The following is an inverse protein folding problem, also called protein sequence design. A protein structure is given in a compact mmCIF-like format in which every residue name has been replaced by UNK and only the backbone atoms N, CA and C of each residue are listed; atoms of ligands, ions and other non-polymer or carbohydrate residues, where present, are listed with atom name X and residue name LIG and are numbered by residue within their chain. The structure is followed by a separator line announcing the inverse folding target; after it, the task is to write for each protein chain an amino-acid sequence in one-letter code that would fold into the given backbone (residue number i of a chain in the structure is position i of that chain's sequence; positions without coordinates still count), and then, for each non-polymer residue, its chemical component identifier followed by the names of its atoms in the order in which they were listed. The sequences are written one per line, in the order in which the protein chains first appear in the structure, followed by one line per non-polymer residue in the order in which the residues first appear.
data_IF_829584740286
#
_entry.id   IF_829584740286
#
_cell.length_a   1.000
_cell.length_b   1.000
_cell.length_c   1.000
_cell.angle_alpha   90.00
_cell.angle_beta   90.00
_cell.angle_gamma   90.00
#
_symmetry.space_group_name_H-M   'P 1'
#
loop_
_entity.id
_entity.type
_entity.pdbx_description
1 polymer ?
#
# COMPACT_ATOMS: atom_id res chain seq x y z
N UNK A 1 -10.97 -21.26 -10.51
CA UNK A 1 -10.57 -20.83 -9.11
C UNK A 1 -9.51 -19.78 -9.29
N UNK A 2 -9.38 -19.11 -8.81
CA UNK A 2 -8.42 -17.54 -9.32
C UNK A 2 -7.93 -17.71 -8.06
N UNK A 3 -6.63 -17.75 -8.44
CA UNK A 3 -4.89 -17.84 -7.38
C UNK A 3 -4.96 -15.87 -7.36
N UNK A 4 -4.41 -15.33 -6.03
CA UNK A 4 -3.60 -14.46 -6.42
C UNK A 4 -2.38 -13.89 -5.41
N UNK A 5 -1.86 -13.33 -5.92
CA UNK A 5 0.15 -13.07 -5.69
C UNK A 5 0.21 -12.12 -4.30
N UNK A 6 0.78 -12.08 -3.50
CA UNK A 6 1.01 -11.22 -2.12
C UNK A 6 2.63 -11.06 -2.06
N UNK A 7 3.43 -10.20 -1.81
CA UNK A 7 4.97 -10.48 -1.47
C UNK A 7 5.51 -9.87 0.01
N UNK A 8 4.13 -9.56 0.59
CA UNK A 8 4.34 -9.20 1.86
C UNK A 8 3.24 -9.69 2.82
N UNK A 9 2.74 -9.68 3.91
CA UNK A 9 1.96 -10.11 5.37
C UNK A 9 0.86 -8.83 4.97
N UNK A 10 1.07 -7.59 4.30
CA UNK A 10 0.19 -6.41 4.33
C UNK A 10 -0.48 -6.81 3.32
N UNK A 11 0.15 -6.69 2.11
CA UNK A 11 -0.25 -7.53 0.84
C UNK A 11 -1.34 -8.51 0.61
N UNK A 12 -0.96 -9.43 1.60
CA UNK A 12 -1.83 -10.54 1.94
C UNK A 12 -3.14 -10.07 2.88
N UNK A 13 -2.73 -9.32 3.59
CA UNK A 13 -4.36 -8.98 4.13
C UNK A 13 -5.05 -7.85 3.58
N UNK A 14 -4.67 -7.28 2.29
CA UNK A 14 -5.01 -6.80 1.44
C UNK A 14 -6.02 -7.91 0.67
N UNK A 15 -5.52 -8.97 0.24
CA UNK A 15 -5.94 -9.79 -1.01
C UNK A 15 -6.85 -10.36 0.05
N UNK A 16 -6.93 -11.13 1.49
CA UNK A 16 -7.76 -11.83 1.74
C UNK A 16 -8.80 -10.69 2.05
N UNK A 17 -8.94 -9.38 2.54
CA UNK A 17 -10.35 -8.67 2.86
C UNK A 17 -10.56 -8.19 1.26
N UNK A 18 -10.13 -8.26 0.07
CA UNK A 18 -10.52 -8.19 -0.81
C UNK A 18 -11.26 -9.40 -1.22
N UNK A 19 -10.73 -10.02 -1.13
CA UNK A 19 -11.59 -11.37 -1.27
C UNK A 19 -12.82 -12.27 -0.58
N UNK A 20 -12.78 -11.73 0.98
CA UNK A 20 -14.17 -11.87 1.51
C UNK A 20 -14.53 -10.62 0.99
N UNK A 21 -14.44 -9.49 0.72
CA UNK A 21 -15.60 -8.65 0.61
C UNK A 21 -16.52 -8.88 -0.82
N UNK A 22 -15.39 -9.36 -2.26
CA UNK A 22 -16.47 -9.95 -2.93
C UNK A 22 -17.04 -11.07 -3.29
N UNK A 23 -16.89 -11.68 -1.86
CA UNK A 23 -17.29 -13.12 -2.08
C UNK A 23 -16.42 -14.01 -3.14
N UNK A 24 -15.21 -14.55 -3.43
CA UNK A 24 -14.45 -14.62 -4.33
C UNK A 24 -14.01 -15.77 -3.83
N UNK A 25 -14.08 -17.00 -4.64
CA UNK A 25 -12.80 -18.00 -4.57
C UNK A 25 -11.60 -17.64 -5.05
N UNK A 26 -10.54 -17.48 -4.14
CA UNK A 26 -9.56 -16.58 -4.44
C UNK A 26 -8.79 -17.55 -3.18
N UNK A 27 -7.44 -18.28 -3.81
CA UNK A 27 -6.22 -18.90 -2.95
C UNK A 27 -5.04 -18.21 -2.92
N UNK A 28 -4.15 -17.65 -2.03
CA UNK A 28 -3.05 -17.12 -2.17
C UNK A 28 -2.23 -17.54 -2.13
N UNK A 29 -1.33 -17.46 -2.97
CA UNK A 29 0.57 -17.41 -3.37
C UNK A 29 1.43 -16.80 -2.43
N UNK A 30 2.26 -17.05 -1.93
CA UNK A 30 3.05 -16.38 -0.90
C UNK A 30 4.29 -16.50 -2.18
N UNK A 31 4.83 -14.91 -1.95
CA UNK A 31 5.76 -14.18 -2.79
C UNK A 31 6.76 -14.10 -2.05
N UNK A 32 8.17 -14.12 -2.00
CA UNK A 32 9.28 -13.04 -1.88
C UNK A 32 9.00 -11.78 -1.51
N UNK A 33 8.38 -11.04 -2.12
CA UNK A 33 7.96 -9.25 -2.33
C UNK A 33 7.63 -9.10 -3.57
N UNK A 34 7.83 -7.70 -3.84
CA UNK A 34 6.85 -7.66 -5.23
C UNK A 34 7.05 -7.73 -6.38
N UNK A 35 8.71 -7.39 -6.72
CA UNK A 35 9.11 -7.79 -8.05
C UNK A 35 8.88 -9.53 -8.39
N UNK A 36 8.70 -10.82 -7.88
CA UNK A 36 8.46 -12.10 -8.33
C UNK A 36 6.64 -12.50 -8.29
N UNK A 37 6.17 -11.36 -7.12
CA UNK A 37 4.83 -11.32 -7.53
C UNK A 37 4.49 -10.72 -8.94
N UNK A 38 4.58 -9.73 -9.34
CA UNK A 38 4.81 -8.99 -10.64
C UNK A 38 4.68 -10.48 -12.06
N UNK A 39 6.12 -10.59 -11.71
CA UNK A 39 6.44 -11.09 -12.56
C UNK A 39 5.64 -12.75 -12.92
N UNK A 40 5.11 -13.18 -11.74
CA UNK A 40 4.27 -14.51 -11.81
C UNK A 40 2.90 -13.89 -12.50
N UNK A 41 2.61 -12.88 -11.98
CA UNK A 41 1.36 -11.89 -13.00
C UNK A 41 1.33 -11.91 -13.93
N UNK A 42 2.28 -11.40 -14.72
CA UNK A 42 2.91 -11.41 -16.46
C UNK A 42 3.09 -13.02 -16.89
N UNK A 43 3.64 -13.80 -16.34
CA UNK A 43 4.29 -14.99 -16.38
C UNK A 43 2.26 -16.02 -16.58
N UNK A 44 1.39 -15.03 -16.23
CA UNK A 44 -0.42 -15.80 -15.94
C UNK A 44 -0.20 -17.49 -14.75
N UNK A 45 1.03 -17.31 -13.86
CA UNK A 45 0.98 -18.17 -12.79
C UNK A 45 -0.13 -17.80 -11.92
N UNK A 46 -0.58 -16.34 -11.81
CA UNK A 46 -1.81 -16.09 -10.44
C UNK A 46 -2.17 -14.72 -11.33
N UNK A 47 -3.81 -14.76 -11.33
CA UNK A 47 -4.56 -14.10 -12.13
C UNK A 47 -4.52 -12.80 -11.95
N UNK A 48 -4.53 -12.53 -10.48
CA UNK A 48 -4.35 -10.97 -9.74
C UNK A 48 -3.55 -10.79 -8.48
N UNK A 49 -2.76 -9.93 -8.64
CA UNK A 49 -1.33 -9.32 -7.65
C UNK A 49 -2.22 -7.96 -7.16
N UNK A 50 -1.88 -8.10 -6.02
CA UNK A 50 -1.57 -6.94 -5.13
C UNK A 50 -0.13 -6.66 -4.74
N UNK A 51 -0.16 -5.23 -5.65
CA UNK A 51 1.10 -4.97 -5.89
C UNK A 51 1.25 -3.49 -5.64
N UNK A 52 2.65 -2.38 -5.30
CA UNK A 52 2.67 -1.19 -5.48
C UNK A 52 2.51 -0.57 -6.60
N UNK A 53 1.97 0.44 -6.86
CA UNK A 53 1.90 1.08 -8.37
C UNK A 53 3.86 1.75 -8.84
N UNK A 54 4.25 2.02 -8.10
CA UNK A 54 5.80 1.93 -8.35
C UNK A 54 6.28 1.12 -9.01
N UNK A 55 5.92 0.05 -8.47
CA UNK A 55 6.74 -1.70 -8.84
C UNK A 55 5.89 -1.79 -10.47
N UNK A 56 4.92 -1.78 -10.70
CA UNK A 56 3.70 -1.95 -11.56
C UNK A 56 4.01 -1.15 -12.52
N UNK A 57 4.09 -0.15 -12.51
CA UNK A 57 3.69 1.19 -13.58
C UNK A 57 4.49 1.02 -14.91
N UNK A 58 5.63 0.11 -14.83
CA UNK A 58 6.54 0.15 -16.37
C UNK A 58 5.27 -0.96 -17.25
N UNK A 59 5.17 -2.12 -16.52
CA UNK A 59 3.92 -3.75 -16.72
C UNK A 59 2.95 -2.93 -17.06
N UNK A 60 2.12 -1.88 -16.51
CA UNK A 60 0.89 -1.33 -16.93
C UNK A 60 1.09 -0.45 -17.84
N UNK A 61 2.35 0.30 -18.39
CA UNK A 61 2.28 1.17 -19.64
C UNK A 61 2.36 0.06 -20.66
N UNK A 62 3.04 -0.82 -20.25
CA UNK A 62 3.32 -1.86 -21.72
C UNK A 62 2.02 -2.52 -21.49
N UNK A 63 1.14 -2.73 -20.89
CA UNK A 63 0.14 -3.76 -21.34
C UNK A 63 0.20 -5.26 -20.88
N UNK A 64 1.65 -4.96 -19.99
CA UNK A 64 1.52 -6.61 -19.34
C UNK A 64 0.61 -6.74 -18.19
N UNK A 65 0.37 -6.08 -17.67
CA UNK A 65 -0.66 -6.19 -16.48
C UNK A 65 -1.86 -4.67 -16.69
N UNK A 66 -2.87 -5.01 -15.99
CA UNK A 66 -3.82 -4.09 -15.96
C UNK A 66 -4.55 -3.76 -14.99
N UNK A 67 -4.26 -2.50 -14.49
CA UNK A 67 -4.28 -2.30 -12.96
C UNK A 67 -6.46 -2.12 -12.62
N UNK A 68 -6.80 -2.87 -11.74
CA UNK A 68 -7.93 -3.08 -11.63
C UNK A 68 -8.70 -1.76 -10.29
N UNK A 69 -8.23 -1.34 -9.35
CA UNK A 69 -8.04 -0.41 -8.23
C UNK A 69 -7.27 -0.32 -7.69
N UNK A 70 -7.24 1.19 -7.69
CA UNK A 70 -6.22 1.53 -6.12
C UNK A 70 -6.68 2.08 -4.58
N UNK A 71 -5.81 2.27 -3.72
CA UNK A 71 -6.11 2.11 -2.47
C UNK A 71 -5.63 3.58 -2.60
N UNK A 72 -6.58 4.08 -1.51
CA UNK A 72 -6.41 5.91 -1.25
C UNK A 72 -8.13 6.55 -1.21
N UNK A 73 -8.06 8.11 -0.78
CA UNK A 73 -9.13 8.49 -0.70
C UNK A 73 -9.54 8.97 -2.17
N UNK A 74 -8.43 9.18 -3.00
CA UNK A 74 -8.34 9.68 -4.50
C UNK A 74 -7.42 8.94 -5.45
N UNK A 75 -8.34 8.71 -6.97
CA UNK A 75 -7.46 8.26 -8.00
C UNK A 75 -5.70 8.61 -7.78
N UNK A 76 -4.69 7.99 -8.56
CA UNK A 76 -3.71 8.63 -8.26
C UNK A 76 -3.16 8.75 -10.02
N UNK A 77 -2.66 10.49 -10.27
CA UNK A 77 -2.95 10.91 -11.30
C UNK A 77 -2.34 10.47 -12.31
N UNK A 78 -1.13 9.15 -12.37
CA UNK A 78 -0.73 8.22 -13.09
C UNK A 78 -1.89 7.14 -13.67
N UNK A 79 -2.56 7.02 -13.13
CA UNK A 79 -3.54 5.89 -12.98
C UNK A 79 -5.13 6.74 -13.30
N UNK A 80 -5.20 7.58 -13.94
CA UNK A 80 -6.72 8.43 -13.93
C UNK A 80 -8.09 7.70 -14.35
N UNK A 81 -7.86 6.98 -14.64
CA UNK A 81 -8.66 6.22 -15.19
C UNK A 81 -9.39 4.68 -14.40
N UNK A 82 -8.15 4.21 -13.34
CA UNK A 82 -8.53 3.41 -12.19
C UNK A 82 -9.09 4.20 -11.35
N UNK A 83 -10.50 3.41 -10.75
CA UNK A 83 -11.17 3.71 -9.16
C UNK A 83 -10.73 3.24 -7.91
N UNK A 84 -10.73 3.96 -6.97
CA UNK A 84 -10.39 3.73 -5.99
C UNK A 84 -11.13 2.26 -5.52
N UNK A 85 -10.62 1.49 -4.29
CA UNK A 85 -11.76 0.56 -3.66
C UNK A 85 -13.02 1.65 -3.10
N UNK A 86 -12.68 2.82 -2.59
CA UNK A 86 -13.92 3.29 -2.19
C UNK A 86 -15.08 3.47 -3.32
N UNK A 87 -14.76 4.40 -4.19
CA UNK A 87 -15.21 4.35 -5.25
C UNK A 87 -15.93 3.42 -6.02
N UNK A 88 -15.12 2.21 -6.18
CA UNK A 88 -15.78 0.75 -6.67
C UNK A 88 -16.44 0.16 -5.20
N UNK A 89 -17.11 0.59 -4.24
CA UNK A 89 -18.01 0.29 -3.02
C UNK A 89 -17.12 -0.52 -2.09
N UNK A 90 -15.93 -1.08 -2.27
CA UNK A 90 -15.40 -1.50 -1.28
C UNK A 90 -14.76 -1.26 -0.08
N UNK A 91 -15.14 0.16 0.13
CA UNK A 91 -14.13 1.09 1.66
C UNK A 91 -13.75 0.05 2.80
N UNK A 92 -14.14 -0.81 2.83
CA UNK A 92 -13.32 -1.99 3.75
C UNK A 92 -12.24 -2.64 3.22
N UNK A 93 -12.13 -2.72 2.26
CA UNK A 93 -10.74 -3.19 1.35
C UNK A 93 -9.73 -2.07 1.63
N UNK A 94 -9.94 -0.53 1.62
CA UNK A 94 -8.85 0.92 1.43
C UNK A 94 -7.83 -0.23 2.48
N UNK A 95 -6.93 -0.53 2.32
CA UNK A 95 -5.62 -0.82 3.46
C UNK A 95 -4.35 0.37 2.71
N UNK A 96 -4.45 1.53 3.06
CA UNK A 96 -3.53 2.17 2.05
C UNK A 96 -1.95 1.75 2.76
N UNK A 97 -1.07 1.36 1.69
CA UNK A 97 0.12 1.54 2.59
C UNK A 97 1.00 2.42 2.70
N UNK A 98 1.62 3.10 3.70
CA UNK A 98 2.65 4.14 3.70
C UNK A 98 3.61 3.82 3.89
N UNK A 99 4.92 4.90 4.10
CA UNK A 99 6.10 4.86 4.78
C UNK A 99 6.59 5.91 6.04
N UNK A 100 7.00 5.98 6.53
CA UNK A 100 7.58 6.82 7.94
C UNK A 100 8.87 6.68 8.16
N UNK A 101 8.97 7.85 8.48
CA UNK A 101 11.20 8.03 9.36
C UNK A 101 10.60 7.34 10.71
N UNK A 102 11.39 6.82 11.08
CA UNK A 102 12.14 6.39 12.62
C UNK A 102 13.07 6.54 12.61
N UNK A 103 13.52 7.11 13.96
CA UNK A 103 14.82 7.37 14.85
C UNK A 103 14.67 6.26 16.05
N UNK A 104 15.85 5.66 16.41
CA UNK A 104 16.13 5.06 17.63
C UNK A 104 15.38 5.65 18.84
N UNK A 105 15.60 4.80 19.81
CA UNK A 105 14.90 5.09 21.18
C UNK A 105 16.56 5.70 21.68
N UNK A 106 15.51 6.92 22.32
CA UNK A 106 16.63 7.45 23.33
C UNK A 106 17.74 8.77 22.08
N UNK A 107 17.21 8.50 20.86
CA UNK A 107 17.30 9.61 20.36
C UNK A 107 16.89 11.11 21.00
N UNK A 108 18.49 12.02 20.96
CA UNK A 108 17.84 13.33 21.50
C UNK A 108 16.63 14.44 20.63
N UNK A 109 16.11 15.26 21.29
CA UNK A 109 14.87 15.54 21.07
C UNK A 109 15.30 16.46 19.95
N UNK A 110 17.02 17.10 20.34
CA UNK A 110 17.25 18.48 19.40
C UNK A 110 17.34 18.17 18.11
N UNK A 111 17.70 16.71 17.78
CA UNK A 111 18.42 15.85 16.58
C UNK A 111 16.74 15.20 15.80
N UNK A 112 15.74 15.25 16.30
CA UNK A 112 14.50 14.77 16.13
C UNK A 112 13.85 15.91 15.22
N UNK A 113 14.05 17.00 15.89
CA UNK A 113 13.61 18.08 15.06
C UNK A 113 14.19 18.89 14.32
N UNK A 114 15.44 18.94 14.19
CA UNK A 114 15.94 18.78 13.17
C UNK A 114 16.38 17.72 12.02
N UNK A 115 15.85 16.70 12.39
CA UNK A 115 15.75 15.98 10.83
C UNK A 115 14.66 15.62 10.67
N UNK A 116 13.40 16.11 11.35
CA UNK A 116 12.03 16.40 10.81
C UNK A 116 11.73 17.76 10.08
N UNK A 117 12.70 18.53 10.38
CA UNK A 117 12.20 19.97 9.67
C UNK A 117 12.90 19.81 8.33
N UNK A 118 14.06 19.27 8.11
CA UNK A 118 14.63 18.88 6.69
C UNK A 118 13.83 18.19 6.30
N UNK A 119 13.37 17.08 6.44
CA UNK A 119 12.20 16.09 5.79
C UNK A 119 10.94 16.41 4.76
N UNK A 120 10.75 17.51 6.32
CA UNK A 120 9.19 18.32 5.65
C UNK A 120 9.00 19.24 4.72
N UNK A 121 11.01 20.26 4.69
CA UNK A 121 11.01 20.90 4.04
C UNK A 121 11.61 20.62 2.44
N UNK A 122 12.11 19.13 2.48
CA UNK A 122 12.34 18.51 1.32
C UNK A 122 11.24 18.12 0.54
N UNK A 123 9.97 17.89 1.28
CA UNK A 123 8.87 16.80 1.15
C UNK A 123 8.02 18.07 0.07
N UNK A 124 8.11 19.58 0.61
CA UNK A 124 7.50 20.08 0.36
C UNK A 124 8.29 21.08 -1.34
N UNK A 125 8.99 20.92 -1.48
CA UNK A 125 9.78 21.17 -2.40
C UNK A 125 8.78 20.53 -3.97
N UNK A 126 8.42 21.72 -4.80
CA UNK A 126 7.86 20.98 -5.95
C UNK A 126 8.01 19.97 -6.68
N UNK A 127 9.77 20.42 -6.96
CA UNK A 127 10.60 18.98 -7.94
C UNK A 127 10.53 17.83 -6.87
N UNK A 128 10.68 17.20 -5.95
CA UNK A 128 10.76 16.35 -5.48
C UNK A 128 9.21 16.32 -5.05
N UNK A 129 8.21 16.80 -5.07
CA UNK A 129 6.20 16.13 -5.17
C UNK A 129 6.59 16.02 -6.50
N UNK A 130 6.59 16.27 -7.03
CA UNK A 130 6.68 15.58 -8.88
C UNK A 130 6.99 14.69 -9.04
N UNK A 131 8.47 14.51 -8.80
CA UNK A 131 8.50 13.06 -8.71
C UNK A 131 8.32 11.81 -7.87
N UNK A 132 8.10 12.11 -6.48
CA UNK A 132 7.20 11.20 -5.98
C UNK A 132 5.75 11.13 -5.98
N UNK A 133 5.31 11.75 -6.50
CA UNK A 133 4.21 12.21 -7.31
C UNK A 133 3.92 10.78 -8.56
N UNK A 134 5.02 10.99 -9.32
CA UNK A 134 5.52 10.20 -10.74
C UNK A 134 5.59 9.07 -10.22
N UNK A 135 6.47 8.61 -9.19
CA UNK A 135 6.80 7.36 -8.55
C UNK A 135 5.68 6.71 -7.98
N UNK A 136 4.60 7.24 -7.94
CA UNK A 136 2.89 6.61 -7.03
C UNK A 136 2.77 6.99 -5.81
N UNK A 137 4.03 8.10 -5.55
CA UNK A 137 4.23 8.20 -3.84
C UNK A 137 3.53 9.21 -3.74
N UNK A 138 2.33 9.33 -2.51
CA UNK A 138 1.62 10.66 -2.15
C UNK A 138 2.46 11.33 -0.97
N UNK A 139 3.21 12.17 -1.44
CA UNK A 139 3.94 12.92 0.31
C UNK A 139 2.95 13.81 0.82
N UNK A 140 3.18 13.18 2.42
CA UNK A 140 2.60 13.55 3.41
C UNK A 140 3.79 13.99 4.49
N UNK A 141 2.95 14.69 5.44
CA UNK A 141 3.82 15.32 6.83
C UNK A 141 2.96 15.15 7.51
N UNK A 142 3.34 14.77 8.81
CA UNK A 142 2.84 14.81 10.10
C UNK A 142 3.58 15.10 11.29
N UNK A 143 2.82 15.58 12.29
CA UNK A 143 4.25 15.14 13.63
C UNK A 143 4.12 14.34 14.14
N UNK A 144 5.25 14.15 15.44
CA UNK A 144 5.74 12.96 15.81
C UNK A 144 4.40 12.23 16.72
N UNK A 145 3.40 13.50 17.32
CA UNK A 145 1.97 12.79 17.95
C UNK A 145 0.95 12.20 16.96
N UNK A 146 0.52 12.89 16.18
CA UNK A 146 -0.09 12.32 15.18
C UNK A 146 0.22 11.19 14.38
N UNK A 147 1.14 10.84 13.91
CA UNK A 147 2.15 9.85 13.47
C UNK A 147 1.96 8.82 14.60
N UNK A 148 2.49 8.85 15.88
CA UNK A 148 2.01 8.15 16.69
C UNK A 148 0.52 7.49 17.70
N UNK A 149 -0.18 8.58 16.83
CA UNK A 149 -1.85 7.93 16.96
C UNK A 149 -2.66 7.30 15.83
N UNK A 150 -2.21 7.59 14.37
CA UNK A 150 -2.05 6.39 13.48
C UNK A 150 -2.06 5.26 13.52
N UNK A 151 -0.73 5.30 14.22
CA UNK A 151 0.04 3.65 14.32
C UNK A 151 -0.97 2.99 15.32
N UNK A 152 -1.70 3.79 16.81
CA UNK A 152 -2.25 2.36 17.47
C UNK A 152 -3.99 2.65 16.89
N UNK A 153 -4.55 3.67 16.19
CA UNK A 153 -5.45 3.38 15.40
C UNK A 153 -5.34 2.03 14.62
N UNK A 154 -4.34 2.08 13.37
CA UNK A 154 -4.24 1.72 12.80
C UNK A 154 -3.75 -0.18 12.97
N UNK A 155 -3.24 0.01 14.10
CA UNK A 155 -3.07 -1.68 15.06
C UNK A 155 -4.09 -2.08 15.53
N UNK A 156 -4.99 -1.44 15.69
CA UNK A 156 -6.03 -1.96 16.17
C UNK A 156 -7.11 -2.04 15.18
N UNK A 157 -7.71 -1.72 13.95
CA UNK A 157 -8.19 -1.46 12.90
C UNK A 157 -7.75 -3.13 12.03
N UNK A 158 -6.16 -3.08 11.66
CA UNK A 158 -5.59 -4.19 11.40
C UNK A 158 -6.16 -5.73 12.36
N UNK A 159 -5.78 -5.46 13.60
CA UNK A 159 -6.01 -6.32 14.32
C UNK A 159 -7.14 -7.14 14.35
N UNK A 160 -8.29 -5.87 14.34
CA UNK A 160 -9.88 -6.01 14.43
C UNK A 160 -10.12 -7.18 12.37
N UNK A 161 -9.41 -6.53 11.79
CA UNK A 161 -9.35 -7.05 10.66
C UNK A 161 -9.09 -8.84 10.49
N UNK A 162 -7.81 -8.79 11.01
CA UNK A 162 -7.31 -10.21 10.73
C UNK A 162 -8.50 -11.01 11.80
N UNK A 163 -8.71 -10.78 12.83
CA UNK A 163 -9.61 -11.57 13.58
C UNK A 163 -11.26 -11.82 12.67
N UNK A 164 -11.53 -11.09 12.25
CA UNK A 164 -12.58 -11.08 11.30
C UNK A 164 -12.50 -12.50 10.09
N UNK A 165 -11.47 -12.43 9.54
CA UNK A 165 -10.66 -12.97 8.77
C UNK A 165 -10.37 -14.27 8.70
N UNK A 166 -10.32 -14.69 10.57
CA UNK A 166 -10.35 -16.22 10.87
C UNK A 166 -8.69 -16.19 10.48
N UNK A 167 -7.58 -15.31 10.59
CA UNK A 167 -6.45 -15.55 10.16
C UNK A 167 -5.86 -15.38 11.44
N UNK A 168 -4.82 -16.77 11.74
CA UNK A 168 -3.92 -16.87 12.97
C UNK A 168 -2.89 -15.96 12.29
N UNK A 169 -2.59 -15.61 13.77
CA UNK A 169 -0.99 -15.06 14.21
C UNK A 169 -0.18 -15.98 13.71
N UNK A 170 0.92 -15.67 12.87
CA UNK A 170 2.22 -16.80 12.83
C UNK A 170 2.67 -16.12 13.82
#
# INVERSE_FOLDING_TARGET
KTNYGAGSGALMLAGEALKAAIGADMTHVPYNGIAPTLQAMIAGDVQVGIVDVASAQASIRAGRVRALVVSGRARLPQLPDVPTFIEAGYPSVDLPLWNALFAPAGTPDAILVRVRAAFVKVLEEPEVVAKLLEAGVVPETSTPDALGERLLQERAEVAALVKSLGIAPK
#
